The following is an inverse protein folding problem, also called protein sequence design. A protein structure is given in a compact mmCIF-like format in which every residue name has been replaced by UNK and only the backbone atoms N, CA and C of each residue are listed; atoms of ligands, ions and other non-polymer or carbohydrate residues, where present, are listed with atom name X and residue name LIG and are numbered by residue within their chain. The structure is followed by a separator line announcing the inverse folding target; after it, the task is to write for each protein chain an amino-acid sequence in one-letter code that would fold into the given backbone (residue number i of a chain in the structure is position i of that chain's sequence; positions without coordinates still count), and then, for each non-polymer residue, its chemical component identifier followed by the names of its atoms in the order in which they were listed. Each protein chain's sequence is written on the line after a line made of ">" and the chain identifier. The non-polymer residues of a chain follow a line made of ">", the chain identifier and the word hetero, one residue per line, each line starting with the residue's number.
data_IF_999872800546
#
_entry.id   IF_999872800546
#
_cell.length_a   1.000
_cell.length_b   1.000
_cell.length_c   1.000
_cell.angle_alpha   90.00
_cell.angle_beta   90.00
_cell.angle_gamma   90.00
#
_symmetry.space_group_name_H-M   'P 1'
#
loop_
_entity.id
_entity.type
_entity.pdbx_description
1 polymer ?
#
# COMPACT_ATOMS: atom_id res chain seq x y z
N UNK A 1 -15.77 2.17 6.09
CA UNK A 1 -14.93 1.17 7.34
C UNK A 1 -13.41 1.75 6.77
N UNK A 2 -12.50 1.69 7.54
CA UNK A 2 -11.37 1.99 7.41
C UNK A 2 -10.39 1.21 8.21
N UNK A 3 -9.38 0.18 7.31
CA UNK A 3 -8.24 -0.28 7.99
C UNK A 3 -7.29 0.28 7.97
N UNK A 4 -6.32 0.72 8.56
CA UNK A 4 -5.38 1.17 8.34
C UNK A 4 -3.99 0.84 9.14
N UNK A 5 -3.02 0.34 9.31
CA UNK A 5 -1.85 -0.36 10.14
C UNK A 5 -0.32 -0.14 9.11
N UNK A 6 0.50 0.36 10.33
CA UNK A 6 1.91 0.01 9.61
C UNK A 6 2.46 -1.67 10.45
N UNK A 7 3.03 -2.86 9.05
CA UNK A 7 2.99 -3.70 9.98
C UNK A 7 4.49 -3.85 9.69
N UNK A 8 5.15 -4.25 11.13
CA UNK A 8 6.90 -4.14 11.52
C UNK A 8 6.82 -5.48 10.85
N UNK A 9 7.27 -5.70 10.58
CA UNK A 9 7.69 -7.33 9.93
C UNK A 9 8.96 -7.91 10.89
N UNK A 10 9.46 -7.34 11.88
CA UNK A 10 9.97 -7.74 13.17
C UNK A 10 8.71 -9.15 14.13
N UNK A 11 7.57 -8.35 13.82
CA UNK A 11 6.42 -9.18 14.65
C UNK A 11 5.42 -9.77 13.94
N UNK A 12 5.11 -9.09 12.40
CA UNK A 12 3.88 -9.84 11.57
C UNK A 12 4.56 -9.68 10.41
N UNK A 13 3.47 -10.29 9.45
CA UNK A 13 3.51 -10.41 8.10
C UNK A 13 1.96 -9.83 7.66
N UNK A 14 2.10 -8.72 6.08
CA UNK A 14 0.89 -8.57 5.51
C UNK A 14 0.12 -10.02 5.44
N UNK A 15 -0.72 -10.45 5.65
CA UNK A 15 -1.57 -11.48 5.30
C UNK A 15 -2.56 -11.06 4.46
N UNK A 16 -3.24 -11.63 3.21
CA UNK A 16 -4.41 -11.13 2.38
C UNK A 16 -5.22 -11.32 2.48
N UNK A 17 -5.27 -12.66 3.37
CA UNK A 17 -6.94 -13.38 4.10
C UNK A 17 -7.17 -12.47 5.16
N UNK A 18 -6.67 -11.68 5.90
CA UNK A 18 -7.80 -10.73 6.27
C UNK A 18 -7.99 -9.12 5.95
N UNK A 19 -7.40 -9.14 4.74
CA UNK A 19 -7.60 -8.05 4.08
C UNK A 19 -9.54 -7.96 3.36
N UNK A 20 -9.29 -9.39 2.18
CA UNK A 20 -10.47 -10.46 1.99
C UNK A 20 -11.49 -10.23 3.37
N UNK A 21 -11.42 -10.80 4.22
CA UNK A 21 -12.39 -11.14 5.54
C UNK A 21 -12.61 -9.23 5.89
N UNK A 22 -11.92 -8.67 5.80
CA UNK A 22 -12.14 -6.87 6.39
C UNK A 22 -13.34 -6.77 5.20
N UNK A 23 -13.15 -6.96 3.58
CA UNK A 23 -13.69 -5.88 2.48
C UNK A 23 -15.34 -7.23 2.61
N UNK A 24 -15.18 -7.94 3.26
CA UNK A 24 -15.73 -9.38 2.66
C UNK A 24 -17.71 -8.93 3.39
N UNK A 25 -18.49 -8.50 2.24
CA UNK A 25 -19.85 -7.80 3.03
C UNK A 25 -21.18 -7.86 1.94
N UNK A 26 -22.11 -8.60 2.23
CA UNK A 26 -23.23 -8.54 1.30
C UNK A 26 -23.83 -6.99 0.62
N UNK A 27 -23.34 -5.95 1.53
CA UNK A 27 -23.48 -4.97 1.48
C UNK A 27 -22.86 -3.82 -0.13
N UNK A 28 -21.66 -4.82 -0.80
CA UNK A 28 -20.71 -4.58 -1.89
C UNK A 28 -20.85 -5.81 -2.86
N UNK A 29 -20.94 -5.40 -4.18
CA UNK A 29 -20.94 -5.64 -5.41
C UNK A 29 -19.65 -6.13 -6.16
N UNK A 30 -18.71 -5.57 -5.44
CA UNK A 30 -17.32 -5.77 -6.34
C UNK A 30 -16.64 -5.16 -5.00
N UNK A 31 -15.18 -6.19 -4.97
CA UNK A 31 -14.42 -5.71 -4.36
C UNK A 31 -13.17 -5.94 -5.16
N UNK A 32 -11.41 -5.26 -4.94
CA UNK A 32 -10.68 -5.30 -5.43
C UNK A 32 -9.03 -5.72 -4.12
N UNK A 33 -8.13 -5.99 -4.52
CA UNK A 33 -6.86 -6.57 -3.91
C UNK A 33 -5.88 -5.93 -4.69
N UNK A 34 -4.81 -4.77 -4.46
CA UNK A 34 -3.47 -4.29 -4.98
C UNK A 34 -2.77 -4.90 -4.09
N UNK A 35 -2.26 -5.70 -4.61
CA UNK A 35 -0.68 -6.16 -3.82
C UNK A 35 0.62 -5.44 -4.49
N UNK A 36 1.58 -4.07 -4.37
CA UNK A 36 2.55 -3.90 -4.09
C UNK A 36 3.00 -5.17 -3.60
N UNK A 37 4.89 -6.01 -4.64
CA UNK A 37 5.64 -7.11 -4.42
C UNK A 37 7.16 -6.27 -4.60
N UNK A 38 8.13 -6.90 -4.18
CA UNK A 38 9.02 -6.78 -4.86
C UNK A 38 9.72 -7.54 -5.74
N UNK A 39 9.83 -6.42 -7.31
CA UNK A 39 10.48 -7.40 -7.98
C UNK A 39 11.76 -7.23 -8.09
N UNK A 40 12.17 -8.75 -8.82
CA UNK A 40 13.79 -9.04 -9.32
C UNK A 40 14.62 -7.88 -9.86
N UNK A 41 14.29 -7.14 -10.38
CA UNK A 41 14.71 -5.91 -11.51
C UNK A 41 13.93 -4.57 -11.34
N UNK A 42 15.28 -3.47 -11.07
CA UNK A 42 14.71 -2.25 -11.19
C UNK A 42 15.89 -1.59 -12.14
N UNK A 43 15.50 -0.91 -13.65
CA UNK A 43 16.32 0.07 -14.27
C UNK A 43 17.63 -0.68 -14.83
N UNK A 44 17.37 -2.51 -14.47
CA UNK A 44 18.49 -3.46 -15.82
C UNK A 44 19.01 -3.74 -14.23
N UNK A 45 19.09 -3.33 -13.24
CA UNK A 45 19.53 -4.16 -12.20
C UNK A 45 19.29 -5.42 -11.03
N UNK A 46 19.57 -6.30 -10.82
CA UNK A 46 19.27 -6.93 -10.13
C UNK A 46 19.03 -6.49 -8.67
N UNK A 47 17.43 -6.91 -7.72
CA UNK A 47 17.47 -6.33 -6.63
C UNK A 47 17.56 -7.93 -6.03
N UNK A 48 18.12 -7.39 -4.53
CA UNK A 48 18.22 -8.93 -4.43
C UNK A 48 16.65 -8.68 -2.51
N UNK A 49 16.19 -7.60 -2.85
CA UNK A 49 15.17 -7.38 -2.01
C UNK A 49 15.41 -5.29 -1.53
N UNK A 50 14.07 -5.34 -0.77
CA UNK A 50 13.63 -4.02 -0.35
C UNK A 50 13.62 -3.53 1.12
N UNK A 51 14.67 -2.91 1.51
CA UNK A 51 13.86 -2.19 3.20
C UNK A 51 13.13 -1.27 3.34
N UNK A 52 11.94 -0.93 3.68
CA UNK A 52 11.01 0.27 4.04
C UNK A 52 11.44 0.36 5.74
N UNK A 53 11.06 1.84 5.58
CA UNK A 53 11.14 2.86 6.85
C UNK A 53 10.08 3.76 6.74
N UNK A 54 9.57 4.27 8.04
CA UNK A 54 8.25 5.22 7.64
C UNK A 54 8.60 6.02 8.97
N UNK A 55 7.74 7.03 8.93
CA UNK A 55 7.45 7.72 10.20
C UNK A 55 5.30 7.30 10.27
N UNK A 56 5.84 6.26 10.68
CA UNK A 56 4.97 5.37 11.32
C UNK A 56 3.59 6.39 11.70
N UNK A 57 3.58 7.31 12.05
CA UNK A 57 2.17 8.18 12.81
C UNK A 57 1.56 8.73 11.99
N UNK A 58 2.67 9.52 11.17
CA UNK A 58 2.36 10.36 10.11
C UNK A 58 2.04 9.75 8.97
N UNK A 59 2.41 8.34 8.60
CA UNK A 59 1.49 7.63 7.39
C UNK A 59 0.56 7.39 7.89
N UNK A 60 -0.17 6.55 9.15
CA UNK A 60 -1.54 6.26 9.71
C UNK A 60 -2.06 7.63 9.35
N UNK A 61 -1.99 8.89 9.44
CA UNK A 61 -2.57 9.90 9.27
C UNK A 61 -2.88 10.09 7.75
N UNK A 62 -2.02 10.07 7.40
CA UNK A 62 -2.05 10.43 5.81
C UNK A 62 -3.19 9.26 5.13
N UNK A 63 -3.09 7.81 5.83
CA UNK A 63 -4.13 7.25 5.28
C UNK A 63 -5.56 7.48 5.72
N UNK A 64 -5.73 7.95 6.80
CA UNK A 64 -7.02 8.36 7.21
C UNK A 64 -7.54 9.41 6.28
N UNK A 65 -6.13 10.62 6.28
CA UNK A 65 -6.83 12.08 5.39
C UNK A 65 -7.36 11.58 4.06
N UNK A 66 -6.34 10.23 3.39
CA UNK A 66 -6.99 10.03 1.51
C UNK A 66 -8.15 9.48 2.24
N UNK A 67 -8.51 8.92 2.80
CA UNK A 67 -9.98 7.76 3.18
C UNK A 67 -10.98 8.74 3.43
N UNK A 68 -10.65 10.13 4.40
CA UNK A 68 -11.85 10.52 4.62
C UNK A 68 -11.90 11.49 3.40
N UNK A 69 -11.18 12.08 2.66
CA UNK A 69 -11.38 12.88 1.46
C UNK A 69 -12.17 12.34 0.26
N UNK A 70 -12.29 10.99 0.57
CA UNK A 70 -12.53 10.57 -0.83
C UNK A 70 -13.88 10.45 -0.92
N UNK A 71 -15.19 10.77 -0.28
CA UNK A 71 -16.58 10.80 -0.47
C UNK A 71 -17.05 12.49 -1.16
N UNK A 72 -15.95 13.31 -0.58
CA UNK A 72 -15.87 14.56 -1.08
C UNK A 72 -15.30 14.74 -2.46
N UNK A 73 -14.31 13.95 -2.77
CA UNK A 73 -13.43 13.87 -4.01
C UNK A 73 -14.10 12.76 -5.23
N UNK A 74 -14.54 12.11 -4.76
CA UNK A 74 -14.34 10.83 -5.67
C UNK A 74 -16.10 10.72 -5.52
N UNK A 75 -17.04 11.55 -4.91
CA UNK A 75 -18.86 11.07 -4.90
C UNK A 75 -18.86 9.66 -4.41
N UNK A 76 -17.84 8.83 -3.76
CA UNK A 76 -18.25 7.51 -3.35
C UNK A 76 -18.02 7.48 -2.01
N UNK A 77 -19.58 7.27 -1.54
CA UNK A 77 -20.18 7.01 0.13
C UNK A 77 -20.18 5.35 0.87
N UNK A 78 -20.42 4.69 0.79
CA UNK A 78 -20.35 3.14 0.72
C UNK A 78 -19.59 2.63 0.26
N UNK A 79 -18.24 2.11 1.71
CA UNK A 79 -17.11 1.60 1.07
C UNK A 79 -16.33 0.99 1.83
N UNK A 80 -15.50 -0.09 1.89
CA UNK A 80 -14.79 -0.61 3.02
C UNK A 80 -13.39 -0.49 2.18
N UNK A 81 -12.19 0.00 3.26
CA UNK A 81 -10.61 0.32 2.63
C UNK A 81 -10.16 -0.62 3.50
N UNK A 82 -8.87 -1.09 3.48
CA UNK A 82 -7.84 -1.89 3.84
C UNK A 82 -6.69 -1.59 3.41
N UNK A 83 -6.21 -0.95 4.45
CA UNK A 83 -4.71 -0.51 3.65
C UNK A 83 -3.25 -1.10 5.00
N UNK A 84 -2.41 -1.80 4.25
CA UNK A 84 -1.27 -1.99 5.23
C UNK A 84 0.37 -1.59 4.36
N UNK A 85 0.88 -1.09 4.95
CA UNK A 85 2.61 -0.88 4.42
C UNK A 85 3.47 -1.71 5.42
N UNK A 86 4.03 -2.64 4.91
CA UNK A 86 5.10 -2.92 5.80
C UNK A 86 6.45 -2.11 5.81
N UNK A 87 6.90 -2.45 7.26
CA UNK A 87 8.25 -1.73 7.79
C UNK A 87 9.23 -2.97 7.69
N UNK A 88 10.13 -2.72 7.18
CA UNK A 88 11.88 -3.44 7.19
C UNK A 88 12.05 -4.04 5.91
N UNK A 89 12.98 -5.32 5.83
CA UNK A 89 13.46 -6.16 5.52
C UNK A 89 12.39 -6.40 4.50
N UNK A 90 11.75 -7.12 2.99
CA UNK A 90 11.56 -7.77 2.56
C UNK A 90 12.01 -8.43 1.24
N UNK A 91 12.18 -9.77 0.74
CA UNK A 91 12.68 -10.39 -0.36
C UNK A 91 11.63 -9.92 -1.15
N UNK A 92 12.14 -10.93 -2.52
CA UNK A 92 11.79 -10.81 -3.63
C UNK A 92 9.94 -11.59 -3.55
N UNK A 93 9.19 -10.92 -4.54
CA UNK A 93 7.45 -11.24 -4.40
C UNK A 93 7.22 -11.25 -3.04
N UNK A 94 7.63 -10.70 -1.72
CA UNK A 94 6.81 -10.29 -0.70
C UNK A 94 6.23 -8.86 -0.92
N UNK A 95 5.13 -8.72 0.01
CA UNK A 95 3.68 -8.36 0.24
C UNK A 95 4.70 -6.88 0.78
N UNK A 96 4.77 -5.69 0.36
CA UNK A 96 5.35 -4.36 0.51
C UNK A 96 3.95 -3.14 1.32
N UNK A 97 2.90 -3.50 0.36
CA UNK A 97 1.29 -2.90 0.75
C UNK A 97 0.39 -3.59 0.13
N UNK A 98 -0.54 -3.52 0.60
CA UNK A 98 -1.54 -4.19 0.14
C UNK A 98 -3.00 -3.04 0.37
N UNK A 99 -3.67 -3.09 -0.22
CA UNK A 99 -5.02 -2.13 -0.66
C UNK A 99 -6.15 -2.76 -1.08
N UNK A 100 -7.05 -3.33 0.03
CA UNK A 100 -8.11 -3.70 -0.40
C UNK A 100 -9.71 -3.00 -0.29
N UNK A 101 -10.44 -3.17 -1.27
CA UNK A 101 -11.55 -2.11 -1.23
C UNK A 101 -12.62 -2.97 -1.85
N UNK A 102 -13.96 -2.09 -1.95
CA UNK A 102 -15.00 -2.74 -1.79
C UNK A 102 -15.72 -1.57 -2.14
N UNK A 103 -16.92 -1.69 -3.09
CA UNK A 103 -17.89 -0.93 -3.07
C UNK A 103 -18.88 -1.47 -3.53
N UNK A 104 -20.34 -0.69 -3.64
CA UNK A 104 -21.45 -1.31 -4.47
C UNK A 104 -21.21 -1.82 -5.64
N UNK A 105 -20.54 -1.23 -6.44
CA UNK A 105 -20.33 -1.50 -8.12
C UNK A 105 -18.64 -0.92 -8.39
N UNK A 106 -18.51 -2.20 -9.37
CA UNK A 106 -17.02 -2.09 -10.00
C UNK A 106 -16.47 -0.59 -10.58
N UNK A 107 -17.40 0.14 -11.26
CA UNK A 107 -16.26 1.71 -11.56
C UNK A 107 -16.17 2.42 -10.49
N UNK A 108 -16.88 2.46 -9.00
CA UNK A 108 -16.17 2.82 -8.28
C UNK A 108 -15.06 2.07 -7.20
N UNK A 109 -14.96 1.00 -7.45
CA UNK A 109 -14.31 -0.28 -6.76
C UNK A 109 -12.69 0.18 -7.44
N UNK A 110 -12.99 0.15 -9.06
CA UNK A 110 -11.62 0.63 -9.55
C UNK A 110 -10.64 1.79 -9.16
N UNK A 111 -11.68 3.15 -9.36
CA UNK A 111 -11.15 4.18 -9.20
C UNK A 111 -10.93 4.33 -7.39
N UNK A 112 -11.30 4.22 -6.87
CA UNK A 112 -10.94 3.90 -5.64
C UNK A 112 -9.66 3.69 -5.30
N UNK A 113 -8.99 2.28 -5.61
CA UNK A 113 -7.95 1.57 -5.61
C UNK A 113 -7.18 2.36 -6.24
N UNK A 114 -7.21 2.91 -7.24
CA UNK A 114 -6.47 3.67 -8.28
C UNK A 114 -5.98 4.88 -7.61
N UNK A 115 -7.28 5.41 -6.80
CA UNK A 115 -6.92 7.02 -6.48
C UNK A 115 -5.97 6.64 -4.63
N UNK A 116 -5.97 5.69 -3.82
CA UNK A 116 -5.53 5.67 -2.84
C UNK A 116 -4.05 5.31 -3.38
N UNK A 117 -3.69 4.40 -3.76
CA UNK A 117 -2.17 4.33 -4.30
C UNK A 117 -1.66 5.29 -4.72
N UNK A 118 -2.06 5.99 -5.93
CA UNK A 118 -1.59 7.21 -6.38
C UNK A 118 -1.20 8.39 -5.32
N UNK A 119 -2.36 8.27 -4.12
CA UNK A 119 -2.33 9.45 -3.19
C UNK A 119 -1.12 8.88 -2.25
N UNK A 120 -1.13 7.85 -2.17
CA UNK A 120 -0.15 7.30 -1.06
C UNK A 120 1.28 7.68 -1.40
N UNK A 121 1.21 7.41 -3.03
CA UNK A 121 2.74 7.27 -3.41
C UNK A 121 2.88 9.09 -3.56
N UNK A 122 2.64 10.03 -3.08
CA UNK A 122 2.45 11.64 -3.33
C UNK A 122 2.44 12.02 -1.88
N UNK A 123 1.99 11.22 -0.86
CA UNK A 123 2.52 11.99 0.38
C UNK A 123 2.39 11.12 1.68
N UNK A 124 2.48 10.01 1.48
CA UNK A 124 2.70 9.28 2.90
C UNK A 124 3.84 9.51 3.16
N UNK A 125 4.67 9.49 4.07
CA UNK A 125 6.05 9.17 4.14
C UNK A 125 6.86 8.11 4.73
N UNK A 126 7.23 6.91 3.35
CA UNK A 126 7.35 5.82 3.60
C UNK A 126 9.14 6.20 2.84
N UNK A 127 9.72 5.27 3.27
CA UNK A 127 11.21 5.22 2.04
C UNK A 127 11.29 4.13 1.84
N UNK A 128 12.17 4.15 0.88
CA UNK A 128 12.83 2.50 0.15
C UNK A 128 14.32 2.66 -0.06
N UNK A 129 14.87 1.35 0.46
CA UNK A 129 16.45 0.96 0.45
C UNK A 129 16.43 -0.14 -0.66
N UNK A 130 16.91 0.07 -1.92
CA UNK A 130 16.85 -1.36 -2.69
C UNK A 130 18.11 -1.93 -2.55
N UNK A 131 18.24 -3.03 -2.48
CA UNK A 131 19.53 -3.83 -2.38
C UNK A 131 19.92 -4.95 -3.90
N UNK A 132 20.97 -4.28 -4.37
CA UNK A 132 21.40 -5.08 -5.55
C UNK A 132 22.54 -6.30 -5.08
N UNK A 133 22.32 -6.29 -5.98
CA UNK A 133 23.59 -7.72 -6.08
C UNK A 133 24.90 -7.48 -6.58
N UNK A 134 25.00 -6.21 -6.76
CA UNK A 134 26.57 -6.00 -7.19
C UNK A 134 26.71 -4.39 -6.96
N UNK A 135 25.82 -3.99 -6.48
CA UNK A 135 26.08 -2.61 -5.52
C UNK A 135 25.95 -2.25 -4.26
N UNK A 136 26.36 -1.13 -3.33
CA UNK A 136 26.23 -0.57 -2.29
C UNK A 136 24.26 -0.21 -2.12
N UNK A 137 23.90 -0.64 -1.07
CA UNK A 137 22.15 -0.23 -1.36
C UNK A 137 22.39 1.18 -0.40
N UNK A 138 21.40 1.62 -0.81
CA UNK A 138 21.50 3.21 -0.70
C UNK A 138 19.95 3.66 -0.62
N UNK A 139 19.63 4.55 0.26
CA UNK A 139 17.63 4.78 0.44
C UNK A 139 17.42 5.36 -1.04
N UNK A 140 16.45 5.40 -1.84
CA UNK A 140 16.37 6.41 -3.12
C UNK A 140 16.10 7.31 -2.30
N UNK A 141 15.83 8.56 -3.45
CA UNK A 141 15.61 9.70 -3.66
C UNK A 141 14.35 9.89 -3.88
N UNK A 142 13.70 11.04 -3.06
CA UNK A 142 11.92 11.59 -3.40
C UNK A 142 11.07 10.33 -2.56
N UNK A 143 10.16 11.26 -2.59
CA UNK A 143 9.12 10.94 -1.26
C UNK A 143 7.84 11.06 -1.81
N UNK A 144 7.21 10.48 -1.40
CA UNK A 144 7.48 9.71 -0.65
C UNK A 144 7.44 8.01 -1.07
N UNK A 145 6.78 7.40 -1.76
CA UNK A 145 7.09 6.15 -2.65
C UNK A 145 7.09 6.69 -4.22
N UNK A 146 8.47 7.16 -4.26
CA UNK A 146 8.14 7.61 -5.73
C UNK A 146 8.84 6.44 -6.55
N UNK A 147 8.13 6.27 -7.45
CA UNK A 147 8.77 5.18 -8.17
C UNK A 147 8.91 4.50 -9.11
N UNK A 148 9.15 4.70 -9.31
CA UNK A 148 9.32 4.09 -10.64
C UNK A 148 9.58 3.47 -10.83
#
# INVERSE_FOLDING_TARGET
>A
MLHAKIIDLKKEKIEVNKAEEFISSSKFGASLIFKGTVRETNENKKVLGITYDSHDAMVIKSFEEIYNEIDQKLKIKHKAVYIEHAKGYLGLGEISIIIAVACPHRAETYMLSRYIIEEIKKRSPIWKKEHYENEESQWLKGNPIQTN
#
